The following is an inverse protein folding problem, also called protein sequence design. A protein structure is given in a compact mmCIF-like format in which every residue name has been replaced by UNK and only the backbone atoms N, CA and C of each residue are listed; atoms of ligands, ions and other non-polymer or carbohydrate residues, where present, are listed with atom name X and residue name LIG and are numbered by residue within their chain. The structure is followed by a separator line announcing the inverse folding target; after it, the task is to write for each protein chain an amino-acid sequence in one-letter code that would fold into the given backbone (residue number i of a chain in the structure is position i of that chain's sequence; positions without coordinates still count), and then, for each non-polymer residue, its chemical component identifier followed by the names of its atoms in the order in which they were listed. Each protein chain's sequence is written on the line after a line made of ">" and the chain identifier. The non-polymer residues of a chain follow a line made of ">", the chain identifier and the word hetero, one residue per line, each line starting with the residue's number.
data_IF_920326971418
#
_entry.id   IF_920326971418
#
_cell.length_a   1.000
_cell.length_b   1.000
_cell.length_c   1.000
_cell.angle_alpha   90.00
_cell.angle_beta   90.00
_cell.angle_gamma   90.00
#
_symmetry.space_group_name_H-M   'P 1'
#
loop_
_entity.id
_entity.type
_entity.pdbx_description
1 polymer ?
#
# COMPACT_ATOMS: atom_id res chain seq x y z
N UNK A 1 3.49 -15.33 -19.70
CA UNK A 1 4.50 -16.19 -20.60
C UNK A 1 6.06 -15.34 -20.14
N UNK A 2 7.04 -16.32 -20.60
CA UNK A 2 8.63 -16.64 -20.39
C UNK A 2 9.38 -15.90 -21.56
N UNK A 3 10.35 -15.44 -21.54
CA UNK A 3 11.04 -14.78 -22.46
C UNK A 3 11.60 -15.41 -23.65
N UNK A 4 11.71 -15.36 -24.99
CA UNK A 4 12.31 -16.39 -25.71
C UNK A 4 13.69 -16.22 -26.25
N UNK A 5 14.41 -17.31 -25.98
CA UNK A 5 16.18 -17.24 -26.34
C UNK A 5 16.31 -17.89 -27.46
N UNK A 6 17.21 -17.66 -28.37
CA UNK A 6 18.26 -18.02 -29.33
C UNK A 6 19.47 -18.26 -28.88
N UNK A 7 19.90 -19.43 -29.24
CA UNK A 7 21.47 -19.66 -28.73
C UNK A 7 22.08 -20.01 -29.96
N UNK A 8 23.21 -19.36 -30.30
CA UNK A 8 24.30 -19.85 -32.05
C UNK A 8 24.52 -21.72 -31.81
N UNK A 9 24.71 -22.01 -30.35
CA UNK A 9 24.78 -23.57 -30.28
C UNK A 9 24.11 -24.28 -29.48
N UNK A 10 24.36 -25.71 -29.73
CA UNK A 10 23.07 -26.55 -28.52
C UNK A 10 23.32 -26.29 -27.26
N UNK A 11 22.32 -26.40 -26.45
CA UNK A 11 22.28 -26.73 -25.21
C UNK A 11 22.39 -28.25 -24.63
N UNK A 12 23.38 -27.79 -23.46
CA UNK A 12 23.74 -29.35 -22.84
C UNK A 12 22.55 -29.71 -21.93
N UNK A 13 22.30 -31.18 -21.76
CA UNK A 13 21.40 -31.46 -20.88
C UNK A 13 21.30 -30.85 -19.61
N UNK A 14 22.24 -30.60 -18.95
CA UNK A 14 22.41 -29.81 -17.69
C UNK A 14 22.12 -28.31 -17.65
N UNK A 15 22.46 -27.79 -18.73
CA UNK A 15 22.01 -26.20 -19.18
C UNK A 15 20.32 -26.11 -19.29
N UNK A 16 19.40 -27.08 -20.14
CA UNK A 16 18.31 -26.88 -20.17
C UNK A 16 18.04 -27.61 -19.18
N UNK A 17 18.12 -28.38 -18.06
CA UNK A 17 17.29 -28.37 -16.96
C UNK A 17 17.76 -27.16 -15.91
N UNK A 18 18.96 -26.11 -16.15
CA UNK A 18 19.02 -25.33 -15.44
C UNK A 18 17.98 -24.26 -15.83
N UNK A 19 17.84 -24.12 -16.79
CA UNK A 19 17.10 -23.16 -17.87
C UNK A 19 15.95 -23.55 -17.53
N UNK A 20 15.19 -24.57 -17.53
CA UNK A 20 13.80 -24.79 -17.09
C UNK A 20 13.60 -24.52 -15.65
N UNK A 21 14.43 -24.79 -14.46
CA UNK A 21 14.80 -24.46 -13.01
C UNK A 21 14.61 -23.10 -12.49
N UNK A 22 14.75 -22.36 -13.85
CA UNK A 22 14.98 -20.67 -13.70
C UNK A 22 13.18 -20.16 -13.39
N UNK A 23 12.52 -21.01 -14.28
CA UNK A 23 11.29 -20.79 -14.62
C UNK A 23 10.50 -19.40 -15.48
N UNK A 24 9.55 -19.33 -15.74
CA UNK A 24 8.94 -18.27 -17.29
C UNK A 24 9.65 -16.92 -16.65
N UNK A 25 9.63 -16.15 -15.58
CA UNK A 25 9.73 -15.15 -14.93
C UNK A 25 11.22 -14.98 -15.15
N UNK A 26 12.36 -15.18 -15.18
CA UNK A 26 13.11 -15.05 -16.12
C UNK A 26 13.42 -14.48 -17.32
N UNK A 27 14.21 -13.41 -17.22
CA UNK A 27 14.44 -12.16 -18.18
C UNK A 27 15.93 -11.97 -18.52
N UNK A 28 16.60 -12.36 -17.88
CA UNK A 28 18.09 -11.69 -18.02
C UNK A 28 18.72 -12.32 -18.79
N UNK A 29 20.44 -11.88 -19.40
CA UNK A 29 20.98 -12.55 -20.54
C UNK A 29 22.08 -12.81 -20.13
N UNK A 30 21.80 -13.70 -19.02
CA UNK A 30 22.65 -14.90 -18.44
C UNK A 30 24.07 -14.28 -18.14
N UNK A 31 24.37 -12.99 -17.85
CA UNK A 31 25.53 -12.74 -17.41
C UNK A 31 25.68 -12.56 -16.07
N UNK A 32 24.97 -12.01 -15.03
CA UNK A 32 24.96 -12.03 -13.66
C UNK A 32 24.03 -12.86 -13.08
N UNK A 33 24.27 -13.56 -11.99
CA UNK A 33 22.96 -14.10 -11.09
C UNK A 33 22.28 -12.72 -10.35
N UNK A 34 21.36 -11.98 -10.67
CA UNK A 34 20.96 -10.88 -10.51
C UNK A 34 19.41 -11.70 -10.68
N UNK A 35 19.23 -12.33 -9.34
CA UNK A 35 17.68 -12.43 -8.86
C UNK A 35 17.15 -14.14 -9.16
N UNK A 36 18.35 -15.00 -9.03
CA UNK A 36 17.76 -16.28 -9.62
C UNK A 36 17.92 -17.16 -8.06
N UNK A 37 16.84 -17.68 -7.34
CA UNK A 37 16.51 -18.87 -6.56
C UNK A 37 17.33 -19.95 -6.81
N UNK A 38 18.10 -20.42 -7.88
CA UNK A 38 18.75 -21.68 -8.13
C UNK A 38 19.91 -21.98 -7.03
N UNK A 39 19.61 -23.53 -6.92
CA UNK A 39 20.64 -24.41 -6.11
C UNK A 39 21.91 -23.63 -6.74
N UNK A 40 23.23 -23.58 -6.29
CA UNK A 40 24.64 -23.27 -6.49
C UNK A 40 24.85 -24.18 -7.33
N UNK A 41 24.97 -25.67 -7.30
CA UNK A 41 24.97 -26.15 -8.85
C UNK A 41 24.10 -26.08 -9.90
N UNK A 42 23.40 -25.39 -10.00
CA UNK A 42 22.63 -25.05 -11.43
C UNK A 42 22.63 -24.20 -11.91
N UNK A 43 23.34 -22.69 -10.77
CA UNK A 43 23.99 -21.27 -11.41
C UNK A 43 25.35 -21.58 -12.20
N UNK A 44 26.18 -22.80 -11.76
CA UNK A 44 27.64 -22.89 -12.54
C UNK A 44 27.19 -22.73 -14.06
N UNK A 45 26.34 -23.52 -14.48
CA UNK A 45 25.98 -24.01 -15.86
C UNK A 45 24.87 -22.95 -16.61
N UNK A 46 25.18 -21.82 -15.82
CA UNK A 46 24.19 -20.98 -16.94
C UNK A 46 24.85 -19.66 -16.51
N UNK A 47 25.58 -19.04 -15.70
CA UNK A 47 25.85 -18.15 -15.61
C UNK A 47 27.71 -17.96 -15.74
N UNK A 48 28.45 -18.95 -16.12
CA UNK A 48 29.98 -19.18 -16.89
C UNK A 48 30.61 -18.05 -17.41
N UNK A 49 29.23 -17.35 -18.38
CA UNK A 49 29.44 -16.48 -19.17
C UNK A 49 29.47 -16.94 -20.59
N UNK A 50 29.70 -18.48 -20.87
CA UNK A 50 29.91 -19.04 -22.23
C UNK A 50 28.13 -19.18 -22.84
N UNK A 51 26.76 -18.67 -21.84
CA UNK A 51 25.71 -19.19 -22.88
C UNK A 51 25.15 -17.35 -22.52
N UNK A 52 25.79 -16.88 -22.02
CA UNK A 52 25.50 -15.74 -22.65
C UNK A 52 26.25 -14.97 -23.94
N UNK A 53 27.88 -15.67 -24.49
CA UNK A 53 28.29 -15.42 -25.19
C UNK A 53 27.41 -16.11 -26.83
N UNK A 54 27.05 -17.09 -26.75
CA UNK A 54 26.60 -17.82 -27.60
C UNK A 54 24.89 -17.37 -28.06
N UNK A 55 24.36 -16.23 -27.17
CA UNK A 55 22.84 -15.91 -27.08
C UNK A 55 22.99 -14.90 -28.41
N UNK A 56 22.20 -15.21 -29.27
CA UNK A 56 21.81 -14.62 -30.48
C UNK A 56 20.97 -13.38 -30.59
N UNK A 57 19.69 -13.80 -29.62
CA UNK A 57 18.63 -12.90 -30.05
C UNK A 57 17.80 -13.06 -28.35
N UNK A 58 17.22 -12.34 -27.62
CA UNK A 58 16.42 -12.68 -26.48
C UNK A 58 14.99 -11.97 -26.46
N UNK A 59 13.74 -11.88 -26.70
CA UNK A 59 12.74 -11.39 -26.84
C UNK A 59 12.03 -11.48 -25.27
N UNK A 60 11.94 -10.61 -25.12
CA UNK A 60 10.91 -10.81 -23.77
C UNK A 60 9.45 -9.56 -23.72
N UNK A 61 8.50 -10.37 -23.71
CA UNK A 61 6.99 -9.87 -23.72
C UNK A 61 7.11 -8.51 -23.00
N UNK A 62 7.90 -8.22 -21.92
CA UNK A 62 7.93 -6.92 -21.49
C UNK A 62 8.93 -6.29 -21.46
N UNK A 63 9.66 -6.12 -22.89
CA UNK A 63 10.42 -5.93 -23.42
C UNK A 63 10.17 -4.93 -24.29
N UNK A 64 9.04 -4.41 -24.56
CA UNK A 64 8.12 -3.73 -25.62
C UNK A 64 8.31 -2.15 -25.85
N UNK A 65 8.66 -1.76 -26.93
CA UNK A 65 8.44 -0.21 -26.95
C UNK A 65 7.42 -0.42 -28.07
N UNK A 66 5.91 0.45 -28.03
CA UNK A 66 5.31 0.18 -28.45
C UNK A 66 4.50 -1.08 -29.48
N UNK A 67 4.64 -0.94 -30.49
CA UNK A 67 4.11 -2.34 -31.36
C UNK A 67 6.21 -3.31 -31.52
N UNK A 68 6.88 -2.80 -30.98
CA UNK A 68 8.54 -3.45 -30.96
C UNK A 68 8.89 -3.93 -29.67
N UNK A 69 9.00 -5.49 -30.09
CA UNK A 69 9.72 -6.29 -28.80
C UNK A 69 11.18 -6.16 -29.53
N UNK A 70 11.48 -5.81 -28.21
CA UNK A 70 13.26 -5.11 -27.90
C UNK A 70 13.98 -6.33 -28.15
N UNK A 71 14.81 -6.67 -28.62
CA UNK A 71 16.50 -7.44 -28.74
C UNK A 71 17.52 -6.51 -27.86
N UNK A 72 17.76 -7.01 -26.93
CA UNK A 72 19.09 -6.22 -26.52
C UNK A 72 20.28 -7.43 -26.07
N UNK A 73 20.74 -8.35 -27.10
CA UNK A 73 21.69 -9.08 -27.10
C UNK A 73 22.78 -8.08 -26.51
N UNK A 74 23.52 -8.86 -24.84
CA UNK A 74 25.09 -7.96 -25.01
C UNK A 74 26.14 -8.24 -25.79
N UNK A 75 26.67 -7.15 -26.13
CA UNK A 75 27.87 -7.07 -26.89
C UNK A 75 28.13 -7.94 -28.11
N UNK A 76 27.83 -7.07 -28.86
CA UNK A 76 28.99 -7.17 -30.63
C UNK A 76 30.20 -5.72 -29.99
N UNK A 77 31.32 -6.15 -29.88
CA UNK A 77 32.13 -5.02 -30.19
C UNK A 77 32.31 -4.86 -31.61
N UNK A 78 31.63 -3.91 -31.93
CA UNK A 78 31.36 -3.65 -33.26
C UNK A 78 32.38 -2.03 -33.60
N UNK A 79 33.37 -1.84 -34.44
CA UNK A 79 34.16 -0.45 -34.93
C UNK A 79 32.68 0.11 -35.34
N UNK A 80 31.14 -0.73 -36.23
CA UNK A 80 30.70 -0.20 -37.19
C UNK A 80 29.15 -0.04 -36.49
N UNK A 81 28.41 0.75 -37.24
CA UNK A 81 26.68 0.97 -36.59
C UNK A 81 26.33 -0.80 -36.50
N UNK A 82 25.86 -1.38 -35.72
CA UNK A 82 24.86 -2.74 -36.13
C UNK A 82 23.29 -2.37 -35.84
N UNK A 83 22.43 -2.33 -36.69
CA UNK A 83 21.40 -2.87 -36.69
C UNK A 83 20.59 -3.71 -35.84
N UNK A 84 20.41 -3.94 -34.78
CA UNK A 84 19.67 -4.79 -33.83
C UNK A 84 18.61 -4.76 -34.41
N UNK A 85 18.22 -5.86 -34.51
CA UNK A 85 16.73 -6.45 -35.78
C UNK A 85 15.42 -6.87 -34.08
N UNK A 86 14.40 -5.67 -34.40
CA UNK A 86 13.61 -5.86 -33.31
C UNK A 86 12.44 -6.79 -33.89
N UNK A 87 11.73 -7.23 -33.37
CA UNK A 87 10.35 -8.06 -33.56
C UNK A 87 9.09 -6.96 -33.64
N UNK A 88 8.84 -7.12 -34.88
CA UNK A 88 7.11 -6.48 -34.58
C UNK A 88 5.72 -7.56 -34.05
N UNK A 89 5.28 -7.09 -32.97
CA UNK A 89 3.88 -7.60 -32.78
C UNK A 89 3.15 -7.81 -34.15
N UNK A 90 2.43 -9.11 -33.74
CA UNK A 90 1.35 -9.08 -34.81
C UNK A 90 0.10 -8.99 -34.39
N UNK A 91 -0.40 -8.26 -35.80
CA UNK A 91 -1.57 -7.41 -35.64
C UNK A 91 -3.06 -7.99 -34.47
N UNK A 92 -3.66 -7.39 -33.81
CA UNK A 92 -4.24 -8.07 -33.02
C UNK A 92 -3.57 -8.35 -31.61
N UNK A 93 -2.14 -8.00 -31.16
CA UNK A 93 -1.53 -8.74 -30.03
C UNK A 93 -1.35 -7.17 -29.54
N UNK A 94 -1.23 -6.86 -28.26
CA UNK A 94 -1.12 -5.98 -27.04
C UNK A 94 -0.39 -6.32 -26.24
N UNK A 95 1.04 -5.38 -25.61
CA UNK A 95 1.30 -5.47 -24.33
C UNK A 95 0.29 -5.45 -23.02
N UNK A 96 0.45 -6.12 -22.34
CA UNK A 96 -0.40 -5.96 -21.06
C UNK A 96 0.52 -5.64 -19.59
N UNK A 97 0.67 -4.37 -19.70
CA UNK A 97 1.03 -4.31 -18.35
C UNK A 97 0.47 -3.90 -17.02
N UNK A 98 1.14 -4.97 -16.18
CA UNK A 98 0.31 -5.05 -14.98
C UNK A 98 0.88 -4.17 -14.15
N UNK A 99 -0.13 -3.06 -14.10
CA UNK A 99 0.47 -1.91 -12.75
C UNK A 99 0.32 -2.24 -11.46
N UNK A 100 1.13 -1.89 -10.63
CA UNK A 100 0.59 -2.15 -9.13
C UNK A 100 -0.54 -0.95 -8.91
N UNK A 101 -1.45 -1.33 -7.63
CA UNK A 101 -2.44 -1.08 -7.08
C UNK A 101 -2.10 0.47 -6.88
N UNK A 102 -0.60 0.64 -6.52
CA UNK A 102 -0.84 2.49 -6.19
C UNK A 102 -0.65 3.21 -7.71
N UNK A 103 0.02 2.28 -8.58
CA UNK A 103 0.04 3.48 -9.85
C UNK A 103 -0.99 3.42 -10.63
N UNK A 104 -2.29 2.55 -10.65
CA UNK A 104 -3.21 2.22 -11.02
C UNK A 104 -4.22 3.47 -10.26
N UNK A 105 -4.23 3.34 -8.96
CA UNK A 105 -5.19 4.54 -8.40
C UNK A 105 -4.59 5.43 -7.93
N UNK A 106 -3.18 5.96 -8.44
CA UNK A 106 -2.51 7.49 -8.45
C UNK A 106 -3.14 7.79 -9.99
N UNK A 107 -3.03 7.14 -10.95
CA UNK A 107 -3.58 7.31 -12.22
C UNK A 107 -5.34 7.81 -12.12
N UNK A 108 -5.89 7.48 -11.60
CA UNK A 108 -7.50 7.46 -11.63
C UNK A 108 -7.48 8.85 -10.32
N UNK A 109 -6.76 9.57 -9.65
CA UNK A 109 -6.63 10.72 -8.68
C UNK A 109 -6.40 10.13 -7.64
N UNK A 110 -5.94 9.03 -7.06
CA UNK A 110 -4.94 8.79 -6.13
C UNK A 110 -5.65 8.77 -4.57
N UNK A 111 -5.43 8.44 -4.02
CA UNK A 111 -6.39 7.77 -2.61
C UNK A 111 -7.50 8.44 -2.04
N UNK A 112 -7.71 10.11 -2.91
CA UNK A 112 -8.89 10.89 -1.90
C UNK A 112 -9.83 10.28 -2.84
N UNK A 113 -10.10 9.28 -3.92
CA UNK A 113 -11.40 8.93 -4.33
C UNK A 113 -11.82 8.01 -3.32
N UNK A 114 -11.17 7.61 -2.90
CA UNK A 114 -12.14 6.17 -1.59
C UNK A 114 -12.40 7.35 -0.55
N UNK A 115 -12.24 8.66 -0.40
CA UNK A 115 -13.09 9.24 0.57
C UNK A 115 -14.33 9.65 0.28
N UNK A 116 -14.92 9.87 -1.06
CA UNK A 116 -16.62 10.07 -0.67
C UNK A 116 -17.31 8.57 -0.40
N UNK A 117 -16.64 7.63 -0.88
CA UNK A 117 -17.08 6.71 -0.07
C UNK A 117 -17.53 6.28 1.38
N UNK A 118 -17.30 7.28 2.40
CA UNK A 118 -17.88 7.23 3.95
C UNK A 118 -19.00 8.14 4.17
N UNK A 119 -19.24 8.77 3.14
CA UNK A 119 -20.82 9.61 2.32
C UNK A 119 -21.80 8.55 2.60
N UNK A 120 -21.22 7.51 1.93
CA UNK A 120 -22.42 6.56 1.19
C UNK A 120 -22.61 5.25 1.87
N UNK A 121 -21.68 5.33 3.65
CA UNK A 121 -22.19 3.94 4.75
C UNK A 121 -23.32 3.64 4.81
N UNK A 122 -24.15 5.04 4.75
CA UNK A 122 -25.86 4.52 4.93
C UNK A 122 -26.33 4.10 3.98
N UNK A 123 -26.33 4.09 3.16
CA UNK A 123 -27.04 3.46 1.82
C UNK A 123 -27.09 2.23 1.73
N UNK A 124 -28.43 2.16 1.60
CA UNK A 124 -29.12 0.62 1.71
C UNK A 124 -28.50 -0.30 0.87
N UNK A 125 -28.45 -1.80 1.32
CA UNK A 125 -27.80 -3.05 0.21
C UNK A 125 -28.79 -3.48 -0.76
N UNK A 126 -28.22 -3.92 -2.22
CA UNK A 126 -28.91 -4.00 -2.51
C UNK A 126 -29.81 -4.94 -2.35
N UNK A 127 -29.99 -5.97 -2.02
CA UNK A 127 -30.89 -6.85 -0.99
C UNK A 127 -31.88 -6.52 -0.15
N UNK A 128 -32.03 -5.30 -0.27
CA UNK A 128 -32.93 -4.75 0.59
C UNK A 128 -32.98 -4.87 2.18
N UNK A 129 -31.64 -6.12 2.46
CA UNK A 129 -31.18 -5.46 4.03
C UNK A 129 -31.08 -4.24 4.53
N UNK A 130 -31.02 -4.49 6.17
CA UNK A 130 -30.78 -2.88 6.70
C UNK A 130 -29.09 -2.91 6.11
N UNK A 131 -28.97 -1.69 6.51
CA UNK A 131 -26.76 -1.02 6.40
C UNK A 131 -26.39 -1.80 6.83
N UNK A 132 -25.23 -1.82 6.07
CA UNK A 132 -24.27 -2.87 6.26
C UNK A 132 -22.95 -2.30 7.43
N UNK A 133 -23.03 -3.02 8.70
CA UNK A 133 -22.44 -2.52 9.67
C UNK A 133 -20.62 -2.66 9.27
N UNK A 134 -20.19 -3.58 8.77
CA UNK A 134 -18.77 -3.78 8.19
C UNK A 134 -18.61 -2.97 7.16
N UNK A 135 -19.06 -1.76 6.48
CA UNK A 135 -18.87 -1.48 5.47
C UNK A 135 -17.70 -0.07 5.77
N UNK A 136 -18.02 0.67 7.20
CA UNK A 136 -16.88 1.51 7.82
C UNK A 136 -15.71 0.32 7.85
N UNK A 137 -15.20 -0.28 8.57
CA UNK A 137 -14.41 -1.31 8.88
C UNK A 137 -13.79 -1.60 7.23
N UNK A 138 -14.33 -2.12 6.35
CA UNK A 138 -13.85 -2.49 5.13
C UNK A 138 -13.12 -1.22 4.52
N UNK A 139 -13.66 -0.32 4.72
CA UNK A 139 -13.34 1.11 3.73
C UNK A 139 -11.85 1.50 4.50
N UNK A 140 -11.70 1.36 6.17
CA UNK A 140 -10.68 2.07 7.04
C UNK A 140 -9.88 0.93 7.03
N UNK A 141 -9.91 -0.68 6.96
CA UNK A 141 -9.03 -1.30 6.24
C UNK A 141 -8.12 -1.18 5.31
N UNK A 142 -8.60 -0.88 4.16
CA UNK A 142 -8.33 -0.15 2.84
C UNK A 142 -7.12 0.84 2.70
N UNK A 143 -7.69 1.88 3.59
CA UNK A 143 -7.11 2.60 3.92
C UNK A 143 -5.85 2.66 4.98
N UNK A 144 -6.00 1.70 6.00
CA UNK A 144 -5.17 1.09 6.84
C UNK A 144 -3.87 0.34 5.96
N UNK A 145 -4.17 -0.35 5.09
CA UNK A 145 -3.13 -1.16 3.95
C UNK A 145 -2.92 -0.01 3.33
N UNK A 146 -3.49 0.94 2.57
CA UNK A 146 -2.86 1.55 1.79
C UNK A 146 -1.55 2.35 2.06
N UNK A 147 -2.07 2.84 3.52
CA UNK A 147 -0.90 3.61 4.43
C UNK A 147 -0.15 3.07 4.56
N UNK A 148 0.23 1.49 4.57
CA UNK A 148 1.49 0.77 4.70
C UNK A 148 1.74 0.37 3.65
N UNK A 149 1.62 0.46 2.98
CA UNK A 149 1.92 0.24 1.22
C UNK A 149 3.13 1.37 1.24
N UNK A 150 2.49 2.38 1.38
CA UNK A 150 3.31 3.73 0.38
C UNK A 150 3.20 4.84 1.09
N UNK A 151 4.60 5.75 1.12
CA UNK A 151 5.00 7.03 1.80
C UNK A 151 4.30 8.17 0.90
N UNK A 152 3.87 7.67 -0.43
CA UNK A 152 3.69 8.39 -1.14
C UNK A 152 1.76 8.67 -1.18
N UNK A 153 0.80 7.42 -0.59
CA UNK A 153 -0.12 7.50 -0.32
C UNK A 153 -0.19 8.26 1.38
N UNK A 154 0.61 8.33 1.83
CA UNK A 154 0.65 8.89 3.48
C UNK A 154 0.47 10.45 3.15
N UNK A 155 1.02 10.81 1.91
CA UNK A 155 1.41 12.62 1.57
C UNK A 155 0.25 12.72 1.19
N UNK A 156 -0.59 12.04 0.16
CA UNK A 156 -1.67 12.45 -0.82
C UNK A 156 -2.33 12.20 0.01
N UNK A 157 -2.79 11.59 1.58
CA UNK A 157 -3.47 11.54 2.47
C UNK A 157 -3.71 12.54 3.36
N UNK A 158 -2.71 13.28 3.44
CA UNK A 158 -2.22 14.66 4.42
C UNK A 158 -2.49 15.63 3.67
N UNK A 159 -2.42 15.76 2.38
CA UNK A 159 -2.83 17.17 1.98
C UNK A 159 -4.03 16.98 1.44
N UNK A 160 -4.88 16.20 1.03
CA UNK A 160 -6.53 15.86 1.17
C UNK A 160 -7.24 16.25 2.18
N UNK A 161 -6.24 16.44 3.15
CA UNK A 161 -7.05 16.32 4.94
C UNK A 161 -7.98 14.98 5.33
N UNK A 162 -7.50 13.79 4.51
CA UNK A 162 -8.02 12.56 4.85
C UNK A 162 -8.87 12.37 5.80
N UNK A 163 -7.96 12.52 6.88
CA UNK A 163 -8.63 11.87 8.62
C UNK A 163 -10.01 13.20 8.54
N UNK A 164 -9.84 14.00 8.45
CA UNK A 164 -10.62 15.46 8.63
C UNK A 164 -12.39 15.09 8.05
N UNK A 165 -11.71 14.73 6.46
CA UNK A 165 -12.93 14.23 5.56
C UNK A 165 -14.04 12.89 6.11
N UNK A 166 -12.73 11.54 6.57
CA UNK A 166 -13.36 10.71 6.97
C UNK A 166 -14.05 11.14 8.37
N UNK A 167 -13.46 11.80 9.27
CA UNK A 167 -14.17 12.21 10.94
C UNK A 167 -15.83 12.66 10.50
N UNK A 168 -15.27 13.30 9.71
CA UNK A 168 -16.87 14.23 9.42
C UNK A 168 -17.67 13.43 8.84
N UNK A 169 -17.19 12.53 7.40
CA UNK A 169 -18.72 11.32 7.39
C UNK A 169 -18.77 10.87 8.23
N UNK A 170 -18.12 10.43 9.26
CA UNK A 170 -18.15 9.42 10.27
C UNK A 170 -19.25 9.76 11.40
N UNK A 171 -19.36 11.39 11.70
CA UNK A 171 -20.00 11.78 12.60
C UNK A 171 -21.29 12.54 11.67
N UNK A 172 -21.64 12.58 10.50
CA UNK A 172 -22.91 12.34 9.97
C UNK A 172 -23.37 10.75 9.59
N UNK A 173 -22.64 10.54 9.58
CA UNK A 173 -22.97 8.49 9.21
C UNK A 173 -24.08 7.94 10.69
N UNK A 174 -24.45 7.03 10.52
CA UNK A 174 -25.38 6.61 11.53
C UNK A 174 -24.48 6.07 12.46
N UNK A 175 -24.52 6.00 13.72
CA UNK A 175 -23.57 5.29 14.79
C UNK A 175 -23.50 3.72 15.16
N UNK A 176 -24.11 3.19 14.05
CA UNK A 176 -23.91 1.84 14.12
C UNK A 176 -23.46 1.72 13.23
N UNK A 177 -22.22 2.29 12.56
CA UNK A 177 -20.93 1.79 11.55
C UNK A 177 -19.87 2.25 12.76
N UNK A 178 -19.96 2.86 13.92
CA UNK A 178 -19.00 2.81 14.70
C UNK A 178 -19.07 1.70 15.86
N UNK A 179 -18.65 0.79 15.24
CA UNK A 179 -18.03 -1.13 15.44
C UNK A 179 -17.01 -0.98 16.41
N UNK A 180 -17.02 -2.13 17.25
CA UNK A 180 -15.77 -2.73 18.45
C UNK A 180 -14.42 -2.15 17.21
N UNK A 181 -14.97 -3.15 15.76
CA UNK A 181 -13.67 -3.32 14.92
C UNK A 181 -13.51 -1.97 14.17
N UNK A 182 -14.32 -1.13 14.26
CA UNK A 182 -13.61 0.44 14.27
C UNK A 182 -12.86 1.10 14.87
N UNK A 183 -13.01 1.04 16.12
CA UNK A 183 -12.14 1.13 16.71
C UNK A 183 -10.86 0.92 17.20
N UNK A 184 -10.70 -0.66 17.20
CA UNK A 184 -9.50 -1.43 16.95
C UNK A 184 -8.74 -1.13 15.69
N UNK A 185 -9.38 -0.23 14.78
CA UNK A 185 -8.54 -0.03 13.27
C UNK A 185 -7.76 1.12 13.24
N UNK A 186 -8.86 1.88 14.01
CA UNK A 186 -8.66 3.38 13.87
C UNK A 186 -7.01 3.29 15.03
N UNK A 187 -7.24 2.98 16.49
CA UNK A 187 -5.91 2.59 17.45
C UNK A 187 -5.05 2.01 16.28
N UNK A 188 -4.59 0.74 15.62
CA UNK A 188 -4.10 0.18 14.66
C UNK A 188 -2.85 0.89 14.07
N UNK A 189 -4.35 1.68 12.83
CA UNK A 189 -3.20 3.18 11.93
C UNK A 189 -2.81 3.99 13.02
N UNK A 190 -3.24 4.17 14.14
CA UNK A 190 -2.19 5.17 15.37
C UNK A 190 -0.86 4.67 15.62
N UNK A 191 -1.39 3.51 15.90
CA UNK A 191 0.11 2.57 16.86
C UNK A 191 1.30 2.71 14.83
N UNK A 192 0.58 2.07 13.71
CA UNK A 192 1.68 2.16 12.67
C UNK A 192 1.95 3.45 12.22
N UNK A 193 1.59 4.58 12.55
CA UNK A 193 1.98 5.93 12.00
C UNK A 193 2.64 6.64 12.76
N UNK A 194 2.76 6.06 14.23
CA UNK A 194 3.58 6.56 15.31
C UNK A 194 4.93 5.68 15.36
N UNK A 195 5.07 5.07 14.23
CA UNK A 195 6.26 3.64 14.05
C UNK A 195 6.73 4.43 12.51
N UNK A 196 5.95 5.25 12.24
CA UNK A 196 6.42 6.11 10.69
C UNK A 196 7.42 7.27 11.00
N UNK A 197 8.67 7.17 10.62
CA UNK A 197 9.09 8.37 10.43
C UNK A 197 8.13 9.85 9.97
N UNK A 198 7.71 9.58 8.53
CA UNK A 198 7.08 10.64 8.19
C UNK A 198 6.03 11.04 8.81
N UNK A 199 5.02 9.98 9.96
CA UNK A 199 4.00 9.98 10.01
C UNK A 199 3.10 10.70 11.02
N UNK A 200 4.14 11.88 11.30
CA UNK A 200 3.84 12.67 12.24
C UNK A 200 2.75 13.55 12.04
N UNK A 201 2.90 14.50 11.05
CA UNK A 201 1.43 15.11 10.52
C UNK A 201 -0.03 14.19 10.59
N UNK A 202 0.47 13.57 9.67
CA UNK A 202 -0.81 12.32 9.87
C UNK A 202 -1.33 11.62 11.56
N UNK A 203 -0.60 11.18 11.81
CA UNK A 203 -1.03 11.15 13.58
C UNK A 203 -2.17 12.32 14.33
N UNK A 204 -1.18 13.37 14.04
CA UNK A 204 -2.01 14.65 14.57
C UNK A 204 -3.42 14.65 14.02
N UNK A 205 -3.70 14.70 12.60
CA UNK A 205 -4.87 14.47 11.89
C UNK A 205 -5.81 13.47 12.50
N UNK A 206 -5.32 12.58 12.58
CA UNK A 206 -6.05 11.32 13.08
C UNK A 206 -6.64 11.47 14.60
N UNK A 207 -5.98 11.69 15.23
CA UNK A 207 -5.75 12.64 17.12
C UNK A 207 -6.82 13.28 16.35
N UNK A 208 -7.03 14.38 15.97
CA UNK A 208 -7.73 15.83 16.59
C UNK A 208 -9.10 15.35 15.48
N UNK A 209 -9.18 14.58 14.56
CA UNK A 209 -10.30 14.61 13.57
C UNK A 209 -11.33 12.87 13.67
N UNK A 210 -10.29 12.15 14.43
CA UNK A 210 -10.68 10.82 14.93
C UNK A 210 -10.76 10.44 16.39
N UNK A 211 -9.96 10.23 16.49
CA UNK A 211 -9.54 9.50 18.05
C UNK A 211 -9.97 10.67 19.15
N UNK A 212 -9.71 12.01 19.50
CA UNK A 212 -10.67 12.24 19.97
C UNK A 212 -11.48 13.69 19.76
N UNK A 213 -12.24 13.19 18.71
CA UNK A 213 -13.26 14.06 18.34
C UNK A 213 -15.00 13.85 19.04
N UNK A 214 -15.28 13.81 20.15
CA UNK A 214 -16.06 13.90 21.30
C UNK A 214 -17.58 13.51 20.33
N UNK A 215 -17.46 14.58 19.50
CA UNK A 215 -18.87 14.28 18.77
C UNK A 215 -19.17 13.05 17.68
N UNK A 216 -18.18 12.44 18.11
CA UNK A 216 -17.62 11.00 16.90
C UNK A 216 -18.31 10.03 17.78
N UNK A 217 -17.63 9.87 18.90
CA UNK A 217 -18.09 9.02 20.15
C UNK A 217 -19.38 9.29 21.16
N UNK A 218 -19.67 10.35 21.16
CA UNK A 218 -20.71 10.39 21.88
C UNK A 218 -21.36 9.24 21.56
N UNK A 219 -21.99 9.23 20.28
CA UNK A 219 -22.95 8.68 19.65
C UNK A 219 -23.08 6.90 19.49
N UNK A 220 -21.68 6.70 19.94
CA UNK A 220 -21.36 5.00 19.34
C UNK A 220 -22.06 4.11 20.79
N UNK A 221 -21.96 2.91 20.96
CA UNK A 221 -22.58 2.36 22.08
C UNK A 221 -21.60 2.29 23.33
N UNK A 222 -22.07 2.53 24.45
CA UNK A 222 -21.41 2.58 25.58
C UNK A 222 -19.85 1.28 26.09
N UNK A 223 -20.08 0.39 25.33
CA UNK A 223 -19.60 -0.48 25.41
C UNK A 223 -18.23 -0.71 24.42
N UNK A 224 -18.42 -0.02 23.59
CA UNK A 224 -17.45 0.44 22.24
C UNK A 224 -16.82 2.11 22.70
N UNK A 225 -17.39 3.19 23.17
CA UNK A 225 -16.84 4.00 24.13
C UNK A 225 -16.07 3.72 25.07
N UNK A 226 -15.81 2.71 25.96
CA UNK A 226 -15.48 2.70 27.21
C UNK A 226 -14.09 1.32 26.69
N UNK A 227 -14.43 0.71 26.25
CA UNK A 227 -13.44 -0.51 25.56
C UNK A 227 -12.45 0.60 24.67
N UNK A 228 -12.66 1.49 23.92
CA UNK A 228 -11.47 2.33 22.66
C UNK A 228 -11.06 3.32 23.69
N UNK A 229 -11.77 3.90 24.94
CA UNK A 229 -10.95 5.19 25.74
C UNK A 229 -10.27 4.03 26.73
N UNK A 230 -10.66 3.12 27.07
CA UNK A 230 -9.84 2.56 28.06
C UNK A 230 -8.33 1.87 27.24
N UNK A 231 -8.22 1.03 25.81
CA UNK A 231 -7.69 1.02 25.57
C UNK A 231 -6.06 1.91 24.96
N UNK A 232 -7.17 3.30 24.71
CA UNK A 232 -6.08 4.53 25.15
C UNK A 232 -5.20 4.78 26.08
N UNK A 233 -5.96 4.49 27.04
CA UNK A 233 -5.38 5.14 28.26
C UNK A 233 -4.57 3.24 28.50
N UNK A 234 -4.73 2.04 28.52
CA UNK A 234 -3.65 1.57 29.11
C UNK A 234 -3.03 0.96 28.00
N UNK A 235 -2.83 0.95 26.75
CA UNK A 235 -2.10 0.86 26.01
C UNK A 235 -1.23 2.18 25.36
N UNK A 236 -1.04 2.66 26.54
CA UNK A 236 0.31 3.31 26.71
C UNK A 236 1.71 2.54 26.21
N UNK A 237 1.67 3.08 24.74
CA UNK A 237 2.48 2.22 23.47
C UNK A 237 3.87 1.38 23.84
N UNK A 238 3.53 0.25 24.16
CA UNK A 238 4.32 -0.73 25.62
C UNK A 238 5.69 -0.89 25.21
N UNK A 239 6.26 -0.18 23.39
CA UNK A 239 7.89 -0.32 23.72
C UNK A 239 8.40 0.49 23.92
N UNK A 240 9.99 0.08 24.41
CA UNK A 240 11.12 1.52 24.87
C UNK A 240 11.67 2.40 23.68
N UNK A 241 10.76 2.43 22.01
CA UNK A 241 10.38 4.01 21.49
C UNK A 241 9.27 4.93 22.63
N UNK A 242 8.70 4.45 23.31
CA UNK A 242 7.78 4.82 24.06
C UNK A 242 7.74 6.20 24.94
N UNK A 243 8.78 6.84 25.53
CA UNK A 243 9.22 7.99 25.95
C UNK A 243 8.74 9.25 24.88
N UNK A 244 9.68 9.01 23.80
CA UNK A 244 9.26 9.81 22.43
C UNK A 244 7.95 10.01 22.33
N UNK A 245 7.24 9.34 22.08
CA UNK A 245 5.57 8.72 21.55
C UNK A 245 5.17 9.50 22.75
N UNK A 246 5.17 8.94 24.05
CA UNK A 246 4.38 9.38 25.22
C UNK A 246 4.68 11.03 25.05
N UNK A 247 6.11 11.68 25.03
CA UNK A 247 5.88 13.04 24.88
C UNK A 247 5.69 13.74 23.72
N UNK A 248 5.58 13.26 22.88
CA UNK A 248 4.69 13.90 21.85
C UNK A 248 3.10 13.34 21.65
N UNK A 249 2.54 12.85 22.03
CA UNK A 249 1.32 12.64 22.80
C UNK A 249 0.68 13.46 23.72
N UNK A 250 1.68 13.30 24.91
CA UNK A 250 1.43 14.54 26.22
C UNK A 250 1.80 15.73 25.52
N UNK A 251 2.66 15.96 25.05
CA UNK A 251 2.54 17.13 24.33
C UNK A 251 2.00 18.30 23.64
N UNK A 252 1.48 17.00 22.52
CA UNK A 252 -0.75 17.21 21.99
C UNK A 252 -1.28 17.44 22.76
N UNK A 253 -1.52 16.39 23.22
CA UNK A 253 -2.58 16.91 24.56
C UNK A 253 -2.15 17.71 25.22
N UNK A 254 -1.57 18.35 25.57
CA UNK A 254 -1.40 19.46 27.13
C UNK A 254 -1.41 20.76 26.25
N UNK A 255 -0.23 20.80 24.94
CA UNK A 255 0.09 22.06 24.40
C UNK A 255 -1.14 22.23 23.10
N UNK A 256 -1.72 21.39 22.35
CA UNK A 256 -2.43 21.58 21.30
C UNK A 256 -3.88 21.12 21.77
N UNK A 257 -4.14 20.40 22.52
CA UNK A 257 -5.65 19.78 22.43
C UNK A 257 -6.18 20.44 23.53
N UNK A 258 -5.36 20.78 25.19
CA UNK A 258 -6.19 20.93 25.75
C UNK A 258 -6.02 22.88 25.76
N UNK A 259 -4.89 22.82 25.22
CA UNK A 259 -4.51 24.61 25.40
C UNK A 259 -5.23 24.97 23.82
N UNK A 260 -6.42 24.57 22.83
CA UNK A 260 -6.82 25.36 22.20
C UNK A 260 -8.74 24.60 22.16
N UNK A 261 -8.68 23.58 23.64
CA UNK A 261 -10.23 23.17 23.40
C UNK A 261 -10.42 24.31 24.63
N UNK A 262 -11.80 24.81 24.70
CA UNK A 262 -12.79 25.49 25.67
C UNK A 262 -13.24 24.47 26.50
N UNK A 263 -12.34 23.68 27.14
CA UNK A 263 -12.97 22.37 28.01
C UNK A 263 -14.14 22.99 29.24
N UNK A 264 -14.03 24.11 29.41
CA UNK A 264 -15.31 24.42 30.30
C UNK A 264 -16.50 24.71 29.79
N UNK A 265 -17.10 23.98 28.27
CA UNK A 265 -18.27 24.15 27.98
C UNK A 265 -18.49 22.46 27.76
N UNK A 266 -17.53 21.45 27.50
CA UNK A 266 -18.37 20.44 27.57
C UNK A 266 -18.77 19.36 29.29
N UNK A 267 -17.50 19.92 29.70
CA UNK A 267 -18.05 19.08 31.34
C UNK A 267 -19.16 19.74 31.57
N UNK A 268 -19.69 20.79 31.44
CA UNK A 268 -20.34 21.71 32.02
C UNK A 268 -21.96 20.82 31.66
N UNK A 269 -22.18 19.93 30.63
CA UNK A 269 -23.13 18.94 30.25
C UNK A 269 -23.66 17.39 30.50
N UNK A 270 -22.61 17.44 31.70
CA UNK A 270 -22.60 16.26 32.43
C UNK A 270 -22.82 16.44 33.81
N UNK A 271 -22.84 17.56 34.55
CA UNK A 271 -23.31 17.56 35.84
C UNK A 271 -25.04 18.14 35.78
N UNK A 272 -25.83 17.34 35.97
CA UNK A 272 -26.83 16.87 36.95
C UNK A 272 -27.92 15.85 36.48
N UNK A 273 -27.81 14.66 36.34
CA UNK A 273 -28.53 13.88 36.67
C UNK A 273 -28.75 13.69 38.61
N UNK A 274 -30.10 14.56 38.99
CA UNK A 274 -30.34 14.72 40.09
C UNK A 274 -32.10 13.23 40.10
#
# INVERSE_FOLDING_TARGET
>A
MGAVYLFADSLSLEQANSLFCLGPAYQSYFVHDSGSNLPEGYKKHLFDGRLSSVLVMAYCPKNCHGQLCLNSPSKVPCSYFVQVPHAVMKEGVEVITTHSIHSSLQSVGGIQILLPLFSQLDLPCEDGSAMDGDMCSTLLSIIALLLSSSQTIQQQLYHSKGFLIIGHALQKASSRHITMTVAEQVIDMAKFLLRCSSGGPLIKQLFEHIMFNPKLWINSDPSVQVSFFLKICINNFPDTQSLYNQVHLYNYLAADFLGNTNFHHIIRQVATFG
#
